data_IF_046076215181
#
_entry.id   IF_046076215181
#
_cell.length_a   1.000
_cell.length_b   1.000
_cell.length_c   1.000
_cell.angle_alpha   90.00
_cell.angle_beta   90.00
_cell.angle_gamma   90.00
#
_symmetry.space_group_name_H-M   'P 1'
#
loop_
_entity.id
_entity.type
_entity.pdbx_description
1 polymer ?
#
# COMPACT_ATOMS: atom_id res chain seq x y z
N UNK A 1 9.29 -5.11 2.06
CA UNK A 1 8.21 -5.60 0.70
C UNK A 1 6.57 -5.65 0.88
N UNK A 2 5.83 -4.90 -0.04
CA UNK A 2 4.46 -4.97 0.57
C UNK A 2 3.44 -5.70 0.08
N UNK A 3 3.17 -6.81 0.65
CA UNK A 3 2.24 -7.60 -0.16
C UNK A 3 3.10 -8.72 -1.20
N UNK A 4 4.31 -9.41 -0.49
CA UNK A 4 4.46 -10.05 -0.93
C UNK A 4 4.26 -11.44 -1.63
N UNK A 5 4.65 -12.54 -2.75
CA UNK A 5 3.37 -13.85 -2.79
C UNK A 5 3.20 -14.43 -1.67
N UNK A 6 2.08 -14.98 -1.69
CA UNK A 6 1.64 -16.19 -0.70
C UNK A 6 1.40 -15.30 0.76
N UNK A 7 1.13 -13.65 0.73
CA UNK A 7 0.43 -13.55 1.69
C UNK A 7 -0.42 -12.76 1.65
N UNK A 8 -2.02 -12.53 2.35
CA UNK A 8 -3.20 -12.46 1.96
C UNK A 8 -3.01 -10.70 2.36
N UNK A 9 -4.21 -9.43 1.85
CA UNK A 9 -3.92 -7.97 2.04
C UNK A 9 -3.38 -7.86 3.80
N UNK A 10 -4.40 -8.47 4.41
CA UNK A 10 -4.38 -8.41 6.18
C UNK A 10 -3.10 -8.77 6.65
N UNK A 11 -2.48 -9.72 6.78
CA UNK A 11 -1.20 -10.50 6.58
C UNK A 11 0.13 -9.16 5.95
N UNK A 12 -0.38 -8.93 4.64
CA UNK A 12 0.89 -7.83 4.10
C UNK A 12 0.15 -6.23 4.94
N UNK A 13 -0.52 -6.41 5.58
CA UNK A 13 -0.94 -4.72 6.68
C UNK A 13 -0.04 -5.14 7.78
N UNK A 14 -0.58 -5.97 8.69
CA UNK A 14 0.16 -6.55 9.94
C UNK A 14 1.91 -6.57 9.83
N UNK A 15 2.41 -7.84 9.19
CA UNK A 15 3.46 -7.28 8.59
C UNK A 15 4.43 -6.50 8.38
N UNK A 16 3.75 -5.36 7.40
CA UNK A 16 4.62 -3.71 7.44
C UNK A 16 4.09 -3.45 8.90
N UNK A 17 3.59 -3.45 9.24
CA UNK A 17 3.30 -2.40 10.22
C UNK A 17 4.52 -3.09 11.20
N UNK A 18 4.83 -3.86 11.66
CA UNK A 18 5.81 -4.70 12.53
C UNK A 18 7.02 -4.27 12.08
N UNK A 19 6.76 -4.77 11.22
CA UNK A 19 8.39 -4.17 10.44
C UNK A 19 8.70 -3.12 10.54
N UNK A 20 8.03 -1.54 9.65
CA UNK A 20 8.56 -0.63 10.21
C UNK A 20 8.37 -0.02 11.76
N UNK A 21 7.51 -0.53 12.72
CA UNK A 21 7.75 -0.12 13.96
C UNK A 21 9.42 -0.77 14.58
N UNK A 22 9.63 -1.64 14.08
CA UNK A 22 11.06 -2.52 14.48
C UNK A 22 11.85 -1.52 13.66
N UNK A 23 12.00 -1.32 12.91
CA UNK A 23 13.29 -0.44 11.97
C UNK A 23 12.81 0.98 12.68
N UNK A 24 11.42 1.63 12.80
CA UNK A 24 12.36 3.07 13.64
C UNK A 24 12.95 2.70 15.10
N UNK A 25 12.45 1.80 15.87
CA UNK A 25 13.13 1.16 17.40
C UNK A 25 14.66 1.39 16.94
N UNK A 26 15.11 0.48 15.80
CA UNK A 26 16.61 0.59 15.68
C UNK A 26 16.95 1.69 15.23
N UNK A 27 16.36 2.80 14.84
CA UNK A 27 16.58 4.22 14.63
C UNK A 27 17.78 4.56 12.84
N UNK A 28 16.33 3.77 12.65
CA UNK A 28 16.37 4.15 10.43
C UNK A 28 15.81 4.98 10.49
N UNK A 29 17.07 6.02 9.83
CA UNK A 29 16.82 7.01 8.88
C UNK A 29 15.40 7.25 7.88
N UNK A 30 15.70 5.87 7.22
CA UNK A 30 14.59 6.12 5.82
C UNK A 30 13.94 4.75 5.64
N UNK A 31 12.67 4.43 5.25
CA UNK A 31 12.18 3.06 5.17
C UNK A 31 11.19 3.47 4.11
N UNK A 32 11.79 2.50 2.76
CA UNK A 32 10.99 2.16 1.65
C UNK A 32 9.93 0.89 2.01
N UNK A 33 8.89 1.21 1.51
CA UNK A 33 7.27 0.90 1.82
C UNK A 33 7.61 0.67 0.16
N UNK A 34 7.49 -0.56 -0.37
CA UNK A 34 7.06 -0.98 -1.82
C UNK A 34 6.61 -2.10 -2.59
N UNK A 35 5.15 -1.75 -2.74
CA UNK A 35 4.47 -2.22 -2.95
C UNK A 35 4.79 -3.42 -4.55
N UNK A 36 4.39 -4.16 -4.39
CA UNK A 36 5.03 -5.61 -5.26
C UNK A 36 3.69 -5.06 -6.76
N UNK A 37 5.21 -5.32 -7.99
CA UNK A 37 4.14 -5.34 -9.30
C UNK A 37 4.30 -6.55 -9.98
N UNK A 38 3.93 -7.07 -10.95
CA UNK A 38 3.83 -8.17 -11.36
C UNK A 38 5.15 -7.56 -12.65
N UNK A 39 6.17 -8.69 -12.39
CA UNK A 39 7.34 -8.10 -13.70
C UNK A 39 7.31 -9.45 -14.19
N UNK A 40 7.95 -9.58 -15.92
CA UNK A 40 7.88 -10.46 -16.33
C UNK A 40 8.57 -11.59 -16.23
N UNK A 41 8.30 -12.79 -16.44
CA UNK A 41 9.56 -14.23 -15.91
C UNK A 41 9.73 -14.17 -14.31
N UNK A 42 8.62 -13.73 -13.44
CA UNK A 42 8.59 -14.01 -12.20
C UNK A 42 7.81 -15.26 -11.45
N UNK A 43 8.05 -15.64 -10.55
CA UNK A 43 6.86 -16.28 -9.63
C UNK A 43 5.47 -15.73 -9.39
N UNK A 44 5.91 -13.99 -9.31
CA UNK A 44 4.34 -13.43 -8.89
C UNK A 44 3.62 -13.33 -10.54
N UNK A 45 3.90 -13.48 -11.38
CA UNK A 45 3.39 -13.25 -12.96
C UNK A 45 2.84 -14.82 -13.05
N UNK A 46 3.76 -15.89 -12.73
CA UNK A 46 3.15 -16.98 -12.86
C UNK A 46 1.61 -16.98 -12.08
N UNK A 47 1.79 -17.05 -10.79
CA UNK A 47 0.42 -16.69 -9.85
C UNK A 47 -0.21 -16.01 -10.16
N UNK A 48 -0.18 -14.62 -11.19
CA UNK A 48 -1.17 -13.46 -11.40
C UNK A 48 -2.03 -14.90 -12.89
N UNK A 49 -1.11 -15.33 -13.76
CA UNK A 49 -1.33 -15.54 -14.90
C UNK A 49 -2.74 -16.80 -14.45
N UNK A 50 -2.24 -17.19 -13.04
CA UNK A 50 -3.38 -18.28 -12.59
C UNK A 50 -4.53 -18.03 -11.61
N UNK A 51 -4.86 -16.26 -11.74
CA UNK A 51 -5.84 -15.97 -10.82
C UNK A 51 -5.28 -15.99 -9.34
N UNK A 52 -4.48 -16.70 -8.83
CA UNK A 52 -3.51 -17.06 -7.61
C UNK A 52 -2.98 -15.77 -7.01
N UNK A 53 -2.91 -14.65 -7.50
CA UNK A 53 -2.52 -13.42 -7.01
C UNK A 53 -2.62 -12.18 -7.70
N UNK A 54 -3.03 -11.17 -6.49
CA UNK A 54 -2.99 -9.56 -7.27
C UNK A 54 -2.38 -8.73 -6.58
N UNK A 55 -1.91 -7.75 -7.54
CA UNK A 55 -1.35 -6.52 -6.69
C UNK A 55 -1.54 -5.93 -5.65
N UNK A 56 -1.15 -5.39 -4.75
CA UNK A 56 -1.78 -4.74 -3.28
C UNK A 56 -2.73 -3.78 -3.85
N UNK A 57 -3.93 -3.75 -2.63
CA UNK A 57 -4.75 -2.48 -2.60
C UNK A 57 -3.80 -1.55 -2.29
N UNK A 58 -4.41 -0.54 -2.75
CA UNK A 58 -3.72 1.34 -2.52
C UNK A 58 -4.80 1.52 -0.76
N UNK A 59 -5.78 0.95 -0.28
CA UNK A 59 -6.58 0.87 1.09
C UNK A 59 -5.93 0.22 1.96
N UNK A 60 -4.90 -1.09 1.70
CA UNK A 60 -4.04 -1.83 2.54
C UNK A 60 -2.82 -1.15 2.56
N UNK A 61 -2.03 -0.63 1.61
CA UNK A 61 -0.82 -0.11 1.70
C UNK A 61 -0.79 1.26 2.60
N UNK A 62 -2.04 2.40 2.69
CA UNK A 62 -2.20 2.80 3.58
C UNK A 62 -3.24 3.08 5.11
N UNK A 63 -3.69 1.74 5.06
CA UNK A 63 -4.06 1.07 6.39
C UNK A 63 -2.98 0.67 7.04
N UNK A 64 -2.00 0.05 6.49
CA UNK A 64 -0.68 0.15 6.53
C UNK A 64 0.00 1.28 7.60
N UNK A 65 0.53 1.97 6.69
CA UNK A 65 0.71 3.74 6.73
C UNK A 65 0.46 4.23 8.22
N UNK A 66 -0.75 4.32 7.97
CA UNK A 66 -1.57 4.89 9.34
C UNK A 66 -1.54 4.21 10.61
N UNK A 67 -1.21 2.66 10.47
CA UNK A 67 -1.18 1.98 11.58
C UNK A 67 0.30 2.09 12.48
N UNK A 68 1.41 2.06 11.23
CA UNK A 68 2.80 1.63 11.15
C UNK A 68 3.86 2.70 12.23
N UNK A 69 2.99 4.03 12.27
CA UNK A 69 3.79 5.43 12.64
C UNK A 69 2.73 6.42 13.05
N UNK A 70 3.40 7.31 14.14
CA UNK A 70 3.12 8.72 14.39
C UNK A 70 3.41 9.99 13.79
N UNK A 71 3.11 11.29 14.05
CA UNK A 71 3.74 12.28 13.67
C UNK A 71 5.26 12.51 14.01
N UNK A 72 5.22 12.08 15.39
CA UNK A 72 6.45 12.12 16.10
C UNK A 72 7.78 11.20 15.44
N UNK A 73 7.85 9.87 14.81
CA UNK A 73 8.13 8.88 14.55
C UNK A 73 8.96 9.62 12.78
N UNK A 74 8.09 10.12 12.33
CA UNK A 74 8.49 11.10 10.79
C UNK A 74 9.72 12.56 11.50
N UNK A 75 9.43 12.52 12.26
CA UNK A 75 10.86 13.57 12.77
C UNK A 75 11.89 13.07 12.37
N UNK A 76 12.07 11.69 13.17
CA UNK A 76 13.45 10.89 12.80
C UNK A 76 13.67 9.65 11.61
N UNK A 77 12.34 9.33 11.28
CA UNK A 77 12.46 8.62 10.27
C UNK A 77 11.60 9.02 9.38
N UNK A 78 12.02 8.60 7.54
CA UNK A 78 11.44 9.26 6.34
C UNK A 78 11.11 8.19 5.82
N UNK A 79 9.24 8.19 5.70
CA UNK A 79 8.75 7.28 4.58
C UNK A 79 8.51 7.23 3.27
N UNK A 80 9.20 6.41 2.71
CA UNK A 80 9.06 6.74 1.07
C UNK A 80 8.57 5.58 0.68
N UNK A 81 7.37 5.57 -0.42
CA UNK A 81 7.37 4.20 -1.65
C UNK A 81 6.79 5.21 -3.02
N UNK A 82 7.61 4.79 -3.65
CA UNK A 82 6.58 5.14 -5.53
C UNK A 82 7.11 4.00 -6.09
N UNK A 83 5.45 3.19 -6.33
CA UNK A 83 4.91 2.19 -6.71
C UNK A 83 5.37 2.30 -8.31
N UNK A 84 5.97 1.67 -9.07
CA UNK A 84 6.52 1.54 -10.38
C UNK A 84 4.73 0.84 -10.56
N UNK A 85 4.45 1.46 -11.71
CA UNK A 85 3.13 0.96 -13.05
C UNK A 85 1.92 1.13 -12.24
N UNK A 86 1.94 1.93 -10.82
CA UNK A 86 0.66 2.20 -9.84
C UNK A 86 -0.74 2.87 -10.84
N UNK A 87 -1.78 1.79 -10.50
CA UNK A 87 -2.83 2.37 -10.73
C UNK A 87 -2.97 1.18 -12.45
N UNK A 88 -1.94 0.82 -12.68
CA UNK A 88 -2.23 -0.64 -13.88
C UNK A 88 -2.54 -1.79 -13.21
N UNK A 89 -3.70 -2.77 -14.43
CA UNK A 89 -3.55 -4.28 -13.74
C UNK A 89 -2.38 -4.93 -13.03
N UNK A 90 -0.89 -4.26 -13.42
CA UNK A 90 0.23 -5.04 -13.10
C UNK A 90 1.08 -4.39 -11.49
N UNK A 91 0.53 -3.09 -11.64
CA UNK A 91 1.28 -2.78 -10.20
C UNK A 91 -0.02 -2.36 -9.01
N UNK A 92 0.31 -1.63 -8.01
CA UNK A 92 -0.31 -1.27 -7.00
C UNK A 92 -2.06 -0.58 -7.85
N UNK A 93 -3.21 -0.76 -7.39
CA UNK A 93 -4.34 -0.59 -8.23
C UNK A 93 -5.57 -0.65 -6.93
N UNK A 94 -6.70 0.28 -7.17
CA UNK A 94 -8.04 -0.18 -6.18
C UNK A 94 -8.82 -1.22 -7.29
N UNK A 95 -9.73 -0.19 -7.95
CA UNK A 95 -10.62 -0.85 -9.14
C UNK A 95 -9.53 -0.03 -9.98
N UNK A 96 -10.00 -0.53 -11.66
CA UNK A 96 -9.04 0.06 -12.39
C UNK A 96 -9.59 1.25 -13.05
N UNK A 97 -10.64 1.88 -12.59
CA UNK A 97 -11.18 3.19 -12.95
C UNK A 97 -10.05 4.50 -13.10
N UNK A 98 -9.54 5.49 -13.74
CA UNK A 98 -8.45 6.08 -13.35
C UNK A 98 -8.76 7.17 -12.19
N UNK A 99 -10.12 7.57 -12.17
CA UNK A 99 -9.82 8.52 -11.17
C UNK A 99 -9.57 7.96 -9.57
N UNK A 100 -9.65 6.65 -9.36
CA UNK A 100 -9.96 5.72 -8.44
C UNK A 100 -8.41 5.98 -7.51
N UNK A 101 -7.62 5.43 -8.48
CA UNK A 101 -6.19 5.64 -8.98
C UNK A 101 -5.32 6.54 -8.37
N UNK A 102 -5.78 7.53 -9.71
CA UNK A 102 -5.38 8.89 -9.40
C UNK A 102 -5.35 9.66 -8.18
N UNK A 103 -6.48 9.43 -7.31
CA UNK A 103 -6.51 10.44 -5.93
C UNK A 103 -5.32 9.81 -5.51
N UNK A 104 -5.74 8.10 -4.96
CA UNK A 104 -4.74 7.63 -4.18
C UNK A 104 -2.91 7.59 -4.03
N UNK A 105 -2.71 7.81 -5.52
CA UNK A 105 -1.25 8.20 -6.04
C UNK A 105 -0.95 9.72 -5.71
N UNK A 106 -2.60 10.88 -5.76
CA UNK A 106 -1.51 11.94 -5.48
C UNK A 106 -1.44 12.31 -3.91
N UNK A 107 -2.45 12.00 -2.70
CA UNK A 107 -2.44 11.36 -1.90
C UNK A 107 -1.09 10.57 -1.16
N UNK A 108 -0.83 9.90 -1.31
CA UNK A 108 1.14 9.21 -1.23
C UNK A 108 2.27 10.11 -1.79
N UNK A 109 1.59 10.70 -2.94
CA UNK A 109 3.02 11.47 -2.91
C UNK A 109 3.11 12.64 -2.09
N UNK A 110 1.75 13.30 -2.18
CA UNK A 110 1.89 14.07 -0.94
C UNK A 110 2.14 14.11 0.28
N UNK A 111 1.51 12.66 0.81
CA UNK A 111 2.45 12.29 2.22
C UNK A 111 4.07 12.06 1.67
N UNK A 112 4.69 11.32 0.76
CA UNK A 112 6.37 10.87 0.51
C UNK A 112 6.82 12.31 0.71
N UNK A 113 6.07 13.59 0.16
CA UNK A 113 6.61 14.91 0.03
C UNK A 113 6.64 15.17 1.43
N UNK A 114 5.86 15.65 1.75
CA UNK A 114 5.84 16.30 3.21
C UNK A 114 5.71 15.42 4.58
N UNK A 115 5.86 14.33 4.25
CA UNK A 115 6.12 13.63 5.82
C UNK A 115 4.65 14.00 7.18
N UNK A 116 3.50 14.06 6.81
CA UNK A 116 2.61 15.01 7.41
C UNK A 116 1.41 13.33 7.57
N UNK A 117 1.16 12.47 8.73
CA UNK A 117 0.45 11.85 8.51
C UNK A 117 -1.51 12.31 8.22
N UNK A 118 -1.67 13.51 8.38
CA UNK A 118 -2.50 14.07 8.46
C UNK A 118 -3.12 14.02 6.70
N UNK A 119 -2.42 14.08 5.68
CA UNK A 119 -2.62 13.78 4.50
C UNK A 119 -2.98 11.92 4.42
N UNK A 120 -2.60 11.55 5.33
CA UNK A 120 -3.20 10.52 4.62
C UNK A 120 -4.53 9.72 5.20
N UNK A 121 -5.47 10.94 5.87
CA UNK A 121 -6.69 10.96 6.43
C UNK A 121 -7.57 11.21 5.67
N UNK A 122 -6.92 11.84 4.68
CA UNK A 122 -7.83 12.60 3.50
C UNK A 122 -8.66 11.22 2.83
N UNK A 123 -8.18 9.73 3.18
CA UNK A 123 -8.71 8.77 2.78
C UNK A 123 -9.50 8.33 2.44
N UNK A 124 -10.41 8.53 4.13
CA UNK A 124 -11.47 8.43 4.24
C UNK A 124 -12.64 9.05 4.28
N UNK A 125 -12.55 10.71 3.28
CA UNK A 125 -12.99 11.33 2.42
C UNK A 125 -13.30 10.98 1.26
N UNK A 126 -12.24 10.15 0.51
CA UNK A 126 -12.07 9.03 -0.94
C UNK A 126 -13.59 8.23 -0.86
N UNK A 127 -14.98 8.48 -1.16
CA UNK A 127 -15.63 8.13 -1.90
C UNK A 127 -16.06 6.89 -1.28
N UNK A 128 -16.48 6.65 -0.54
CA UNK A 128 -17.07 5.37 0.01
C UNK A 128 -18.44 4.95 -1.21
N UNK A 129 -18.96 5.51 -2.47
CA UNK A 129 -19.41 4.66 -3.49
C UNK A 129 -18.69 4.08 -4.36
N UNK A 130 -17.65 3.97 -4.08
CA UNK A 130 -16.45 3.09 -5.25
C UNK A 130 -16.41 1.98 -4.60
N UNK A 131 -17.41 0.96 -5.44
CA UNK A 131 -17.62 -0.73 -5.35
C UNK A 131 -16.70 -1.50 -5.02
N UNK A 132 -15.72 -0.95 -5.49
CA UNK A 132 -14.34 -2.13 -5.24
C UNK A 132 -13.75 -1.55 -3.63
N UNK A 133 -14.50 -0.32 -3.09
CA UNK A 133 -14.26 -0.73 -1.55
C UNK A 133 -14.93 -1.67 -1.10
N UNK A 134 -16.12 -2.06 -1.06
CA UNK A 134 -16.55 -2.93 -0.19
C UNK A 134 -16.19 -4.53 -1.28
N UNK A 135 -15.86 -4.54 -2.11
CA UNK A 135 -14.62 -5.39 -2.62
C UNK A 135 -13.46 -5.84 -2.18
N UNK A 136 -13.02 -4.65 -1.38
CA UNK A 136 -11.69 -5.18 -0.58
C UNK A 136 -11.71 -5.61 0.60
N UNK A 137 -13.01 -4.60 1.33
CA UNK A 137 -13.47 -5.35 3.03
C UNK A 137 -13.75 -6.82 2.85
N UNK A 138 -14.67 -7.40 1.33
CA UNK A 138 -15.22 -9.08 2.00
C UNK A 138 -13.76 -9.67 1.37
N UNK A 139 -12.39 -9.01 0.64
CA UNK A 139 -11.37 -10.20 0.14
C UNK A 139 -9.74 -9.89 0.87
N UNK A 140 -9.93 -8.69 2.05
CA UNK A 140 -8.87 -8.48 2.44
C UNK A 140 -7.99 -9.53 3.85
N UNK A 141 -9.16 -10.54 4.20
CA UNK A 141 -8.69 -11.57 4.95
C UNK A 141 -8.35 -12.92 4.30
N UNK A 142 -9.18 -12.91 2.72
CA UNK A 142 -8.82 -14.14 2.32
C UNK A 142 -8.02 -14.42 1.10
N UNK A 143 -7.78 -12.92 0.34
CA UNK A 143 -6.69 -12.40 -0.76
C UNK A 143 -5.60 -11.96 -0.62
#
# INVERSE_FOLDING_TARGET
MFKPPFLNEQGAIDDCIHSVQTAIELGVNTISINPVNIQRGTLVEYLWLQNRYRPPWYYSLFKAMREAFDQQDLHHTRIVSDPSGAGSKRGIHNCLRRECNFKMKEILNEFVLNQDTSILEKIERLDPACECHLTYQLQKDFF
#
